data_IF_822275610110
#
_entry.id   IF_822275610110
#
_cell.length_a   1.000
_cell.length_b   1.000
_cell.length_c   1.000
_cell.angle_alpha   90.00
_cell.angle_beta   90.00
_cell.angle_gamma   90.00
#
_symmetry.space_group_name_H-M   'P 1'
#
loop_
_entity.id
_entity.type
_entity.pdbx_description
1 polymer ?
#
# COMPACT_ATOMS: atom_id res chain seq x y z
N UNK A 1 -66.30 8.12 -20.78
CA UNK A 1 -66.23 9.71 -20.54
C UNK A 1 -64.90 9.11 -20.56
N UNK A 2 -63.64 9.57 -21.41
CA UNK A 2 -62.58 9.53 -21.97
C UNK A 2 -61.68 10.52 -20.94
N UNK A 3 -60.58 9.51 -20.78
CA UNK A 3 -59.17 10.88 -20.32
C UNK A 3 -58.44 10.29 -20.49
N UNK A 4 -57.60 10.55 -21.92
CA UNK A 4 -56.38 10.50 -22.46
C UNK A 4 -56.46 11.94 -21.80
N UNK A 5 -55.37 11.90 -21.40
CA UNK A 5 -54.25 12.75 -21.27
C UNK A 5 -53.38 12.17 -19.93
N UNK A 6 -51.69 12.12 -20.40
CA UNK A 6 -50.90 12.90 -21.28
C UNK A 6 -49.29 11.79 -21.70
N UNK A 7 -49.35 11.10 -22.45
CA UNK A 7 -48.14 10.10 -22.69
C UNK A 7 -47.15 11.20 -23.06
N UNK A 8 -46.83 12.73 -22.74
CA UNK A 8 -46.03 13.13 -23.32
C UNK A 8 -44.85 12.70 -23.39
N UNK A 9 -43.76 12.20 -24.58
CA UNK A 9 -42.69 11.93 -24.34
C UNK A 9 -41.58 12.87 -23.16
N UNK A 10 -41.61 11.79 -22.35
CA UNK A 10 -40.96 12.25 -21.29
C UNK A 10 -39.15 12.26 -21.89
N UNK A 11 -38.49 13.76 -21.48
CA UNK A 11 -37.02 13.60 -22.33
C UNK A 11 -36.12 12.20 -21.89
N UNK A 12 -36.05 11.57 -23.22
CA UNK A 12 -35.20 10.61 -23.20
C UNK A 12 -33.58 10.72 -23.30
N UNK A 13 -33.17 10.91 -21.94
CA UNK A 13 -31.34 11.30 -22.43
C UNK A 13 -30.54 10.37 -22.98
N UNK A 14 -30.16 9.98 -24.14
CA UNK A 14 -29.06 8.95 -24.03
C UNK A 14 -28.08 9.83 -23.76
N UNK A 15 -27.32 9.02 -23.19
CA UNK A 15 -26.00 8.96 -22.66
C UNK A 15 -24.94 7.91 -23.47
N UNK A 16 -24.15 8.90 -24.02
CA UNK A 16 -23.18 8.30 -25.24
C UNK A 16 -22.11 7.85 -24.22
N UNK A 17 -21.57 6.93 -24.09
CA UNK A 17 -20.54 6.10 -23.10
C UNK A 17 -18.98 6.33 -24.49
N UNK A 18 -17.65 6.78 -23.84
CA UNK A 18 -16.88 7.07 -24.52
C UNK A 18 -15.63 6.55 -23.51
N UNK A 19 -14.85 5.49 -24.32
CA UNK A 19 -13.26 4.92 -24.05
C UNK A 19 -12.89 6.25 -23.57
N UNK A 20 -12.06 6.25 -22.30
CA UNK A 20 -11.25 7.25 -22.11
C UNK A 20 -9.90 7.22 -22.69
N UNK A 21 -9.40 6.18 -23.22
CA UNK A 21 -8.49 5.28 -24.15
C UNK A 21 -8.34 6.06 -25.25
N UNK A 22 -9.05 5.52 -26.25
CA UNK A 22 -9.62 6.00 -27.48
C UNK A 22 -10.22 6.69 -28.16
N UNK A 23 -11.20 7.49 -27.14
CA UNK A 23 -12.62 8.86 -27.39
C UNK A 23 -13.98 8.18 -28.18
N UNK A 24 -13.26 6.42 -29.03
CA UNK A 24 -14.70 5.75 -29.02
C UNK A 24 -15.57 5.47 -28.77
N UNK A 25 -16.74 5.42 -29.52
CA UNK A 25 -18.20 5.40 -28.78
C UNK A 25 -18.36 3.67 -28.89
N UNK A 26 -18.87 2.98 -27.51
CA UNK A 26 -18.51 1.97 -26.88
C UNK A 26 -20.06 1.33 -26.46
N UNK A 27 -20.80 2.29 -26.30
CA UNK A 27 -22.50 1.88 -26.46
C UNK A 27 -23.66 3.05 -26.15
N UNK A 28 -24.81 2.38 -26.04
CA UNK A 28 -25.88 4.14 -25.88
C UNK A 28 -26.64 3.61 -25.01
N UNK A 29 -27.12 3.91 -23.36
CA UNK A 29 -27.95 4.16 -22.29
C UNK A 29 -28.91 5.42 -22.69
N UNK A 30 -30.01 4.58 -22.36
CA UNK A 30 -30.81 5.11 -22.45
C UNK A 30 -31.36 5.45 -20.53
N UNK A 31 -31.82 6.75 -20.12
CA UNK A 31 -32.24 7.12 -18.68
C UNK A 31 -33.71 7.39 -19.24
N UNK A 32 -34.65 6.62 -18.82
CA UNK A 32 -35.63 6.77 -18.62
C UNK A 32 -36.41 7.47 -17.09
N UNK A 33 -37.27 8.31 -17.10
CA UNK A 33 -37.87 8.61 -15.74
C UNK A 33 -39.14 7.33 -15.85
N UNK A 34 -39.10 7.37 -14.56
CA UNK A 34 -40.33 5.96 -14.09
C UNK A 34 -41.35 6.48 -13.25
N UNK A 35 -42.47 6.25 -13.77
CA UNK A 35 -43.45 6.90 -12.89
C UNK A 35 -43.87 6.67 -11.19
N UNK A 36 -43.60 7.43 -10.69
CA UNK A 36 -43.46 6.89 -9.29
C UNK A 36 -44.67 6.47 -9.07
N UNK A 37 -45.31 5.64 -8.07
CA UNK A 37 -46.39 4.70 -6.98
C UNK A 37 -46.46 5.98 -6.20
N UNK A 38 -45.61 5.84 -5.27
CA UNK A 38 -45.77 7.20 -4.02
C UNK A 38 -44.43 7.85 -3.94
N UNK A 39 -44.49 9.11 -3.53
CA UNK A 39 -43.51 9.88 -3.34
C UNK A 39 -43.67 10.27 -1.61
N UNK A 40 -44.60 9.31 -0.39
CA UNK A 40 -44.84 9.70 0.48
C UNK A 40 -43.84 8.86 1.52
N UNK A 41 -43.08 9.93 2.08
CA UNK A 41 -41.95 9.04 2.69
C UNK A 41 -42.57 8.43 3.52
N UNK A 42 -42.51 7.13 4.25
CA UNK A 42 -42.30 5.96 5.29
C UNK A 42 -43.96 5.06 4.63
N UNK A 43 -44.49 5.42 3.52
CA UNK A 43 -45.44 4.80 3.43
C UNK A 43 -45.12 3.23 2.26
N UNK A 44 -45.67 2.00 2.67
CA UNK A 44 -45.30 0.64 2.49
C UNK A 44 -45.08 0.68 0.64
N UNK A 45 -45.36 1.75 0.52
CA UNK A 45 -45.09 2.31 -1.49
C UNK A 45 -44.20 3.26 -1.93
N UNK A 46 -43.89 3.90 -0.76
CA UNK A 46 -42.58 4.36 -1.09
C UNK A 46 -41.41 4.20 -2.06
N UNK A 47 -42.08 4.74 -3.61
CA UNK A 47 -41.08 4.10 -4.84
C UNK A 47 -39.97 5.65 -4.51
N UNK A 48 -38.69 5.52 -4.07
CA UNK A 48 -37.80 5.94 -3.96
C UNK A 48 -36.52 5.81 -4.45
N UNK A 49 -36.83 4.84 -6.00
CA UNK A 49 -36.27 5.40 -7.32
C UNK A 49 -36.54 5.93 -8.27
N UNK A 50 -36.33 7.05 -8.71
CA UNK A 50 -37.01 8.22 -9.80
C UNK A 50 -36.73 7.86 -11.07
N UNK A 51 -35.51 7.21 -11.49
CA UNK A 51 -35.00 6.67 -12.86
C UNK A 51 -34.60 5.61 -13.18
N UNK A 52 -34.88 4.43 -14.52
CA UNK A 52 -34.46 3.56 -14.29
C UNK A 52 -33.40 3.39 -15.92
N UNK A 53 -32.43 2.67 -15.87
CA UNK A 53 -31.18 2.83 -16.76
C UNK A 53 -31.79 1.50 -17.80
N UNK A 54 -31.52 1.60 -18.93
CA UNK A 54 -31.82 0.61 -20.17
C UNK A 54 -30.73 1.09 -21.08
N UNK A 55 -29.79 -0.50 -21.45
CA UNK A 55 -29.00 -0.46 -21.48
C UNK A 55 -29.95 -1.09 -23.58
N UNK A 56 -29.17 -0.65 -24.02
CA UNK A 56 -29.90 -1.10 -25.81
C UNK A 56 -28.46 -1.55 -26.68
N UNK A 57 -27.17 -0.65 -27.07
CA UNK A 57 -26.13 -2.05 -27.54
C UNK A 57 -24.84 -1.56 -26.65
N UNK A 58 -24.64 -2.66 -26.95
CA UNK A 58 -22.65 -2.68 -26.52
C UNK A 58 -22.49 -3.32 -28.27
N UNK A 59 -21.52 -2.86 -28.69
CA UNK A 59 -20.24 -3.15 -29.95
C UNK A 59 -19.84 -3.98 -29.43
N UNK A 60 -19.79 -5.68 -30.00
CA UNK A 60 -18.96 -6.43 -29.60
C UNK A 60 -17.67 -6.11 -30.34
N UNK A 61 -16.62 -5.82 -29.40
CA UNK A 61 -15.54 -4.80 -29.61
C UNK A 61 -14.37 -5.59 -28.92
N UNK A 62 -13.25 -6.33 -29.00
CA UNK A 62 -12.15 -7.12 -28.19
C UNK A 62 -11.97 -6.19 -27.63
N UNK A 63 -11.84 -4.77 -27.28
CA UNK A 63 -11.30 -4.02 -26.29
C UNK A 63 -11.88 -4.33 -25.25
N UNK A 64 -13.11 -5.10 -24.95
CA UNK A 64 -14.22 -5.06 -23.66
C UNK A 64 -14.00 -6.57 -22.68
N UNK A 65 -12.02 -6.90 -22.86
CA UNK A 65 -11.55 -7.58 -21.89
C UNK A 65 -11.68 -6.80 -20.09
N UNK A 66 -11.89 -5.30 -20.32
CA UNK A 66 -12.12 -5.11 -19.30
C UNK A 66 -13.38 -4.67 -18.76
N UNK A 67 -14.76 -5.90 -18.91
CA UNK A 67 -16.05 -5.47 -18.60
C UNK A 67 -15.79 -5.25 -16.82
N UNK A 68 -14.43 -5.85 -15.99
CA UNK A 68 -14.80 -4.93 -14.85
C UNK A 68 -14.48 -2.93 -14.71
N UNK A 69 -14.29 -3.12 -15.56
CA UNK A 69 -13.82 -1.56 -15.50
C UNK A 69 -15.15 -0.55 -15.74
N UNK A 70 -16.24 -0.91 -16.49
CA UNK A 70 -17.59 -0.46 -17.07
C UNK A 70 -18.69 -0.96 -15.76
N UNK A 71 -18.85 -2.26 -14.66
CA UNK A 71 -19.26 -2.36 -13.69
C UNK A 71 -18.88 -1.61 -12.57
N UNK A 72 -17.31 -0.92 -12.24
CA UNK A 72 -16.59 -0.24 -11.83
C UNK A 72 -17.27 1.52 -11.62
N UNK A 73 -17.75 1.87 -13.17
CA UNK A 73 -18.41 2.92 -12.97
C UNK A 73 -19.81 2.62 -12.94
N UNK A 74 -20.34 2.14 -12.93
CA UNK A 74 -22.23 1.56 -12.78
C UNK A 74 -22.66 1.39 -10.97
N UNK A 75 -21.50 1.03 -10.33
CA UNK A 75 -21.53 0.78 -8.82
C UNK A 75 -21.52 2.08 -8.25
N UNK A 76 -22.42 2.24 -7.84
CA UNK A 76 -22.85 3.50 -6.59
C UNK A 76 -21.43 3.84 -5.69
N UNK A 77 -20.68 5.02 -6.61
CA UNK A 77 -19.16 5.05 -5.94
C UNK A 77 -18.94 5.42 -4.59
N UNK A 78 -20.57 6.09 -3.45
CA UNK A 78 -20.66 6.28 -2.54
C UNK A 78 -21.91 5.93 -1.62
N UNK A 79 -22.28 4.57 -0.71
CA UNK A 79 -23.17 4.51 -0.12
C UNK A 79 -23.11 5.10 0.60
N UNK A 80 -24.25 5.85 1.81
CA UNK A 80 -24.26 6.59 2.29
C UNK A 80 -25.03 5.74 3.45
N UNK A 81 -24.52 5.87 4.81
CA UNK A 81 -25.58 4.81 6.32
C UNK A 81 -26.78 5.61 6.34
N UNK A 82 -28.03 5.03 6.18
CA UNK A 82 -29.06 6.29 7.29
C UNK A 82 -28.41 6.35 8.35
N UNK A 83 -28.96 7.76 9.01
CA UNK A 83 -28.55 8.52 10.18
C UNK A 83 -28.88 7.53 10.95
N UNK A 84 -29.58 6.65 11.50
CA UNK A 84 -29.86 5.53 12.72
C UNK A 84 -29.21 4.58 13.05
N UNK A 85 -28.27 4.48 11.61
CA UNK A 85 -27.42 3.41 12.12
C UNK A 85 -25.25 3.82 12.45
N UNK A 86 -25.55 5.45 12.20
CA UNK A 86 -24.17 6.38 12.12
C UNK A 86 -24.23 6.41 13.99
N UNK A 87 -23.64 5.61 14.70
CA UNK A 87 -23.61 5.11 16.00
C UNK A 87 -22.94 6.28 16.86
N UNK A 88 -22.28 7.47 16.82
CA UNK A 88 -22.38 8.55 17.33
C UNK A 88 -21.60 9.90 16.43
N UNK A 89 -22.48 10.40 16.70
CA UNK A 89 -21.78 11.88 16.16
C UNK A 89 -20.50 12.81 16.49
N UNK A 90 -19.70 12.19 15.37
CA UNK A 90 -18.44 13.23 15.54
C UNK A 90 -18.61 14.66 15.00
N UNK A 91 -17.85 15.34 16.07
CA UNK A 91 -18.30 16.60 15.96
C UNK A 91 -17.62 17.75 14.83
N UNK A 92 -18.50 18.06 14.21
CA UNK A 92 -18.13 18.98 13.22
C UNK A 92 -18.10 18.93 11.58
N UNK A 93 -18.96 18.01 11.40
CA UNK A 93 -18.82 17.49 9.72
C UNK A 93 -20.24 17.14 9.20
N UNK A 94 -20.79 17.36 7.92
CA UNK A 94 -21.85 16.91 7.50
C UNK A 94 -21.97 15.15 7.68
N UNK A 95 -23.19 14.99 8.32
CA UNK A 95 -24.29 13.64 8.44
C UNK A 95 -23.90 12.78 7.83
N UNK A 96 -23.10 13.03 6.85
CA UNK A 96 -23.26 11.75 5.59
C UNK A 96 -21.80 11.18 5.15
N UNK A 97 -21.09 10.07 6.40
CA UNK A 97 -20.32 9.53 6.11
C UNK A 97 -20.63 8.57 5.00
N UNK A 98 -20.11 8.29 4.24
CA UNK A 98 -19.38 6.97 3.39
C UNK A 98 -19.46 5.69 4.34
N UNK A 99 -20.05 4.75 3.53
CA UNK A 99 -19.46 3.23 3.93
C UNK A 99 -17.96 2.72 3.79
N UNK A 100 -17.57 3.49 3.13
CA UNK A 100 -16.28 3.70 2.77
C UNK A 100 -15.21 4.36 3.81
N UNK A 101 -15.41 5.62 4.23
CA UNK A 101 -15.02 6.59 4.88
C UNK A 101 -15.06 5.73 6.64
N UNK A 102 -16.07 5.00 6.95
CA UNK A 102 -16.61 3.99 8.22
C UNK A 102 -15.63 3.08 8.28
N UNK A 103 -15.84 1.87 6.99
CA UNK A 103 -14.76 0.92 6.95
C UNK A 103 -13.37 1.27 6.67
N UNK A 104 -13.31 1.71 6.31
CA UNK A 104 -11.77 1.88 5.07
C UNK A 104 -10.92 2.04 6.33
N UNK A 105 -10.05 1.71 7.54
CA UNK A 105 -9.12 1.87 8.69
C UNK A 105 -8.26 1.02 8.42
N UNK A 106 -7.96 1.09 6.88
CA UNK A 106 -6.37 -0.32 6.34
C UNK A 106 -5.43 0.51 6.52
N UNK A 107 -4.14 -0.03 7.56
CA UNK A 107 -2.76 0.51 7.59
C UNK A 107 -1.82 0.86 5.93
N UNK A 108 -2.30 0.18 5.39
CA UNK A 108 -1.31 0.19 3.93
C UNK A 108 -2.13 0.80 3.06
N UNK A 109 -1.41 1.26 1.92
CA UNK A 109 -2.70 2.31 1.06
C UNK A 109 -2.86 1.01 0.02
N UNK A 110 -2.39 -0.20 0.01
CA UNK A 110 -2.55 -0.86 -1.21
C UNK A 110 -4.39 -1.71 -0.54
N UNK A 111 -3.60 -2.13 1.44
CA UNK A 111 -4.90 -2.40 1.94
C UNK A 111 -6.22 -1.41 1.81
N UNK A 112 -6.02 -0.25 1.73
CA UNK A 112 -7.43 1.12 1.81
C UNK A 112 -8.21 0.43 -0.03
N UNK A 113 -6.83 0.24 -0.95
CA UNK A 113 -7.42 0.29 -2.31
C UNK A 113 -8.27 -0.85 -2.19
N UNK A 114 -7.72 -1.90 -1.85
CA UNK A 114 -8.26 -3.64 -1.90
C UNK A 114 -9.90 -3.29 -1.32
N UNK A 115 -10.17 -2.90 -0.13
CA UNK A 115 -11.20 -2.31 0.34
C UNK A 115 -12.17 -1.89 -0.40
N UNK A 116 -11.99 -0.37 -1.16
CA UNK A 116 -12.44 0.77 -2.56
C UNK A 116 -12.96 -0.82 -3.03
N UNK A 117 -12.24 -1.52 -3.57
CA UNK A 117 -12.71 -2.62 -4.69
C UNK A 117 -13.74 -3.55 -4.41
N UNK A 118 -13.67 -4.44 -3.28
CA UNK A 118 -14.17 -5.04 -2.64
C UNK A 118 -15.73 -4.31 -2.68
N UNK A 119 -15.67 -3.26 -1.71
CA UNK A 119 -16.90 -2.47 -1.77
C UNK A 119 -17.65 -2.81 -2.95
N UNK A 120 -17.18 -1.76 -4.35
CA UNK A 120 -17.32 -1.78 -5.48
C UNK A 120 -17.93 -3.17 -6.31
N UNK A 121 -17.43 -4.28 -6.09
CA UNK A 121 -17.29 -5.70 -6.43
C UNK A 121 -17.66 -6.71 -4.96
N UNK A 122 -19.02 -6.72 -4.70
CA UNK A 122 -19.53 -7.58 -3.87
C UNK A 122 -19.26 -8.63 -4.42
N UNK A 123 -19.09 -9.60 -3.65
CA UNK A 123 -18.50 -11.24 -3.38
C UNK A 123 -20.05 -11.50 -3.63
N UNK A 124 -20.51 -13.07 -4.48
CA UNK A 124 -21.43 -13.51 -4.84
C UNK A 124 -22.05 -15.03 -4.23
N UNK A 125 -20.45 -15.70 -5.00
CA UNK A 125 -20.21 -16.64 -4.18
C UNK A 125 -20.45 -16.95 -2.71
N UNK A 126 -21.19 -18.21 -2.44
CA UNK A 126 -21.66 -18.65 -0.47
C UNK A 126 -19.97 -18.68 0.33
N UNK A 127 -19.73 -19.47 -0.59
CA UNK A 127 -18.14 -20.16 0.04
C UNK A 127 -17.01 -19.09 0.14
N UNK A 128 -16.81 -17.92 -0.73
CA UNK A 128 -16.23 -16.87 -0.93
C UNK A 128 -16.45 -16.30 -0.10
N UNK A 129 -17.75 -15.52 0.48
CA UNK A 129 -18.19 -14.87 1.24
C UNK A 129 -17.83 -15.81 3.00
N UNK A 130 -18.35 -17.09 2.97
CA UNK A 130 -18.09 -18.14 4.51
C UNK A 130 -16.35 -17.59 4.98
N UNK A 131 -15.77 -18.28 3.19
CA UNK A 131 -14.26 -17.96 4.07
C UNK A 131 -13.75 -16.56 4.34
N UNK A 132 -14.23 -15.26 4.07
CA UNK A 132 -14.05 -14.31 4.30
C UNK A 132 -14.47 -13.62 6.02
N UNK A 133 -15.66 -14.28 6.07
CA UNK A 133 -16.07 -13.88 7.53
C UNK A 133 -15.06 -14.84 8.41
N UNK A 134 -15.35 -16.19 7.77
CA UNK A 134 -13.91 -16.66 9.11
C UNK A 134 -12.77 -16.26 9.55
N UNK A 135 -12.08 -15.59 8.55
CA UNK A 135 -10.69 -14.59 8.78
C UNK A 135 -11.05 -13.54 9.26
N UNK A 136 -12.20 -13.30 9.08
CA UNK A 136 -12.64 -11.96 9.86
C UNK A 136 -13.02 -12.48 11.49
N UNK A 137 -13.61 -13.56 11.64
CA UNK A 137 -14.07 -13.94 12.94
C UNK A 137 -12.59 -14.02 13.59
N UNK A 138 -11.65 -14.57 12.96
CA UNK A 138 -9.84 -14.84 13.95
C UNK A 138 -9.92 -13.37 14.38
N UNK A 139 -9.96 -12.18 13.51
CA UNK A 139 -9.15 -10.87 14.40
C UNK A 139 -10.32 -10.87 15.27
N UNK A 140 -11.88 -11.12 15.01
CA UNK A 140 -12.88 -10.36 16.48
C UNK A 140 -12.41 -11.18 17.48
N UNK A 141 -12.31 -12.37 17.48
CA UNK A 141 -11.97 -13.54 18.57
C UNK A 141 -10.33 -13.09 19.27
N UNK A 142 -9.43 -12.63 18.57
CA UNK A 142 -8.36 -12.42 19.11
C UNK A 142 -7.93 -10.85 19.01
N UNK A 143 -8.43 -9.91 19.55
CA UNK A 143 -8.44 -8.30 19.27
C UNK A 143 -6.55 -8.28 19.51
N UNK A 144 -6.03 -8.69 20.32
CA UNK A 144 -4.60 -8.61 20.86
C UNK A 144 -3.78 -8.83 19.21
N UNK A 145 -3.80 -10.29 18.84
CA UNK A 145 -3.34 -10.61 17.17
C UNK A 145 -3.87 -9.47 16.28
N UNK A 146 -5.13 -8.83 16.15
CA UNK A 146 -5.51 -7.34 15.65
C UNK A 146 -5.01 -6.12 15.38
N UNK A 147 -4.77 -6.14 16.78
CA UNK A 147 -3.83 -4.97 17.35
C UNK A 147 -2.45 -4.94 16.75
N UNK A 148 -1.76 -6.25 17.68
CA UNK A 148 -0.59 -6.01 17.02
C UNK A 148 -0.26 -6.26 15.45
N UNK A 149 -0.89 -6.94 15.02
CA UNK A 149 -0.92 -6.59 13.12
C UNK A 149 -0.80 -5.52 12.85
N UNK A 150 -1.89 -4.90 13.10
CA UNK A 150 -2.29 -3.36 12.76
C UNK A 150 -1.11 -2.55 13.12
N UNK A 151 -1.38 -2.21 14.09
CA UNK A 151 -0.60 -1.30 14.44
C UNK A 151 0.97 -1.31 14.84
N UNK A 152 1.40 -2.05 14.83
CA UNK A 152 3.05 -3.11 14.95
C UNK A 152 3.51 -3.04 13.37
N UNK A 153 2.85 -4.21 12.63
CA UNK A 153 3.53 -4.52 11.58
C UNK A 153 3.51 -4.51 10.40
N UNK A 154 2.12 -4.17 10.18
CA UNK A 154 1.05 -3.48 9.30
C UNK A 154 1.74 -2.18 8.78
N UNK A 155 2.24 -1.23 9.87
CA UNK A 155 1.98 0.27 9.38
C UNK A 155 3.83 0.39 8.91
N UNK A 156 4.55 -0.51 9.17
CA UNK A 156 5.82 -0.62 8.87
C UNK A 156 5.86 -1.14 7.04
N UNK A 157 4.73 -1.71 6.58
CA UNK A 157 5.27 -2.30 5.22
C UNK A 157 4.85 -1.34 4.28
N UNK A 158 5.50 -0.82 3.27
CA UNK A 158 5.48 0.05 2.23
C UNK A 158 4.00 -0.34 0.96
N UNK A 159 3.75 0.62 0.78
CA UNK A 159 3.17 0.45 -0.49
C UNK A 159 4.00 -0.18 -2.21
N UNK A 160 3.75 -1.42 -1.81
CA UNK A 160 4.54 -2.65 -2.74
C UNK A 160 3.54 -3.19 -3.81
N UNK A 161 2.41 -2.84 -3.82
CA UNK A 161 1.77 -2.53 -5.08
C UNK A 161 2.40 -1.30 -5.89
N UNK A 162 2.79 -0.74 -5.33
CA UNK A 162 3.04 0.92 -6.35
C UNK A 162 4.82 0.67 -6.54
N UNK A 163 5.38 0.06 -5.80
CA UNK A 163 6.89 -0.65 -6.22
C UNK A 163 6.73 -1.27 -7.16
N UNK A 164 6.33 -2.14 -7.10
CA UNK A 164 6.54 -3.32 -8.47
C UNK A 164 5.74 -2.29 -10.06
N UNK A 165 4.97 -2.01 -9.84
CA UNK A 165 4.67 -1.22 -11.09
C UNK A 165 5.78 0.02 -11.38
N UNK A 166 6.49 0.73 -10.32
CA UNK A 166 7.80 1.55 -10.63
C UNK A 166 8.90 0.20 -11.25
N UNK A 167 9.29 -0.65 -10.20
CA UNK A 167 10.60 -1.57 -10.56
C UNK A 167 10.09 -2.15 -12.07
N UNK A 168 9.01 -2.72 -12.79
CA UNK A 168 8.72 -3.15 -14.09
C UNK A 168 8.60 -2.09 -14.91
N UNK A 169 8.75 -0.48 -14.53
CA UNK A 169 8.75 -0.14 -15.57
C UNK A 169 10.04 0.85 -16.07
N UNK A 170 10.62 0.16 -14.93
CA UNK A 170 12.23 0.26 -15.31
C UNK A 170 12.74 1.61 -15.27
N UNK A 171 11.99 2.43 -14.94
CA UNK A 171 12.30 4.31 -15.32
C UNK A 171 11.92 5.29 -14.12
N UNK A 172 13.22 6.07 -13.80
CA UNK A 172 12.94 6.94 -12.97
C UNK A 172 12.62 5.69 -11.02
N UNK A 173 13.31 4.75 -11.50
CA UNK A 173 13.65 3.88 -10.02
C UNK A 173 15.28 4.69 -9.31
N UNK A 174 14.29 4.64 -8.23
CA UNK A 174 15.36 5.43 -6.81
C UNK A 174 15.82 4.06 -6.35
N UNK A 175 17.31 4.70 -5.19
CA UNK A 175 18.40 3.90 -4.68
C UNK A 175 16.99 3.57 -3.43
N UNK A 176 16.43 4.43 -3.39
CA UNK A 176 15.33 4.32 -1.90
C UNK A 176 14.36 3.50 -2.40
N UNK A 177 13.73 3.19 -3.32
CA UNK A 177 12.47 2.55 -3.78
C UNK A 177 13.20 1.33 -3.34
N UNK A 178 14.55 1.14 -3.96
CA UNK A 178 15.10 -0.44 -3.88
C UNK A 178 15.37 -0.65 -2.43
N UNK A 179 16.18 0.47 -1.32
CA UNK A 179 16.07 -0.23 -0.05
C UNK A 179 14.50 -0.48 0.78
N UNK A 180 13.65 0.52 0.27
CA UNK A 180 12.22 0.41 0.66
C UNK A 180 12.16 -1.02 0.91
N UNK A 181 12.25 -1.95 -0.74
CA UNK A 181 11.73 -3.09 -0.74
C UNK A 181 12.82 -4.35 -0.34
N UNK A 182 13.96 -3.86 -0.04
CA UNK A 182 15.07 -4.59 0.84
C UNK A 182 14.31 -4.52 2.27
N UNK A 183 14.37 -3.28 2.78
CA UNK A 183 13.74 -3.28 4.03
C UNK A 183 12.33 -3.76 4.79
N UNK A 184 11.42 -3.99 3.40
CA UNK A 184 10.26 -4.79 3.71
C UNK A 184 10.31 -6.25 3.34
N UNK A 185 11.52 -6.70 2.62
CA UNK A 185 11.75 -8.71 2.26
C UNK A 185 12.66 -9.00 4.09
N UNK A 186 13.35 -8.10 3.97
CA UNK A 186 14.18 -8.29 5.01
C UNK A 186 13.39 -8.54 7.11
N UNK A 187 12.73 -7.32 6.91
CA UNK A 187 12.30 -6.87 8.28
C UNK A 187 10.71 -7.36 8.37
N UNK A 188 9.58 -6.16 7.46
CA UNK A 188 8.69 -6.03 7.34
C UNK A 188 7.51 -7.35 7.46
N UNK A 189 8.00 -8.43 6.35
CA UNK A 189 7.46 -9.44 5.60
C UNK A 189 7.36 -10.51 7.03
N UNK A 190 8.94 -10.61 7.04
CA UNK A 190 9.05 -11.99 7.94
C UNK A 190 8.20 -11.64 9.32
N UNK A 191 8.24 -10.20 9.93
CA UNK A 191 7.43 -10.04 11.19
C UNK A 191 6.59 -10.53 11.23
N UNK A 192 5.97 -10.34 10.06
CA UNK A 192 3.80 -10.42 9.79
C UNK A 192 3.72 -11.99 9.84
N UNK A 193 4.44 -12.67 9.19
CA UNK A 193 4.78 -14.00 8.74
C UNK A 193 4.67 -14.79 10.50
N UNK A 194 5.78 -14.63 11.54
CA UNK A 194 5.76 -15.09 12.39
C UNK A 194 4.72 -14.66 13.36
N UNK A 195 4.36 -13.46 13.43
CA UNK A 195 3.38 -12.77 13.85
C UNK A 195 1.62 -13.73 13.47
N UNK A 196 1.75 -14.19 12.61
CA UNK A 196 0.69 -15.26 11.98
C UNK A 196 0.89 -16.78 12.29
N UNK A 197 2.18 -17.24 12.51
CA UNK A 197 2.39 -18.27 12.44
C UNK A 197 1.78 -18.82 14.08
N UNK A 198 2.30 -17.24 15.32
CA UNK A 198 3.08 -17.16 16.37
C UNK A 198 1.49 -17.74 16.39
N UNK A 199 -0.42 -17.42 15.82
CA UNK A 199 -1.36 -17.76 16.44
C UNK A 199 -1.58 -19.49 16.27
N UNK A 200 -1.87 -19.57 17.50
CA UNK A 200 -2.46 -21.00 17.79
C UNK A 200 -4.08 -21.43 17.89
N UNK A 201 -5.04 -20.30 17.42
CA UNK A 201 -6.46 -20.64 17.76
C UNK A 201 -7.05 -21.63 16.94
N UNK A 202 -8.14 -21.45 17.02
CA UNK A 202 -9.31 -22.81 16.30
C UNK A 202 -9.07 -22.79 14.66
N UNK A 203 -8.87 -21.66 13.89
CA UNK A 203 -9.02 -21.85 12.70
C UNK A 203 -6.96 -21.39 12.32
N UNK A 204 -6.09 -21.75 13.11
CA UNK A 204 -4.84 -21.81 12.81
C UNK A 204 -4.71 -22.00 11.32
N UNK A 205 -5.16 -23.04 10.83
CA UNK A 205 -4.82 -23.46 9.74
C UNK A 205 -5.59 -22.61 8.60
N UNK A 206 -6.55 -22.39 8.58
CA UNK A 206 -6.97 -21.24 7.88
C UNK A 206 -5.98 -20.33 7.64
N UNK A 207 -5.55 -19.66 8.97
CA UNK A 207 -4.51 -18.43 8.74
C UNK A 207 -3.15 -18.90 7.93
N UNK A 208 -2.59 -20.36 8.34
CA UNK A 208 -1.37 -20.48 7.63
C UNK A 208 -1.66 -21.25 6.58
N UNK A 209 -3.11 -21.35 5.77
CA UNK A 209 -3.27 -21.72 4.08
C UNK A 209 -3.40 -20.46 3.43
N UNK A 210 -3.97 -19.79 4.42
CA UNK A 210 -4.49 -18.38 3.45
C UNK A 210 -3.25 -17.37 3.36
N UNK A 211 -2.43 -17.28 4.40
CA UNK A 211 -1.75 -15.78 4.55
C UNK A 211 -0.25 -16.57 5.16
N UNK A 212 0.10 -17.48 5.94
CA UNK A 212 1.08 -17.91 6.41
C UNK A 212 2.12 -18.61 5.13
N UNK A 213 1.55 -19.57 4.58
CA UNK A 213 1.94 -19.86 3.34
C UNK A 213 2.62 -19.44 2.03
N UNK A 214 1.50 -18.66 1.83
CA UNK A 214 1.75 -17.77 0.22
C UNK A 214 3.04 -16.77 0.98
N UNK A 215 2.86 -15.75 2.47
CA UNK A 215 3.76 -14.76 2.88
C UNK A 215 5.46 -15.51 2.97
N UNK A 216 5.29 -16.78 3.36
CA UNK A 216 6.93 -17.74 2.87
C UNK A 216 7.27 -17.84 2.49
N UNK A 217 6.55 -18.34 1.40
CA UNK A 217 6.71 -18.01 -0.36
C UNK A 217 7.05 -16.83 -0.88
N UNK A 218 7.22 -15.91 -1.04
CA UNK A 218 7.22 -14.51 -1.05
C UNK A 218 8.64 -14.12 -0.42
N UNK A 219 8.80 -14.49 1.20
CA UNK A 219 9.93 -14.08 2.15
C UNK A 219 11.27 -15.43 0.94
N UNK A 220 10.98 -16.35 0.97
CA UNK A 220 11.86 -17.04 -0.01
C UNK A 220 12.19 -16.54 -1.57
N UNK A 221 11.44 -16.34 -2.53
CA UNK A 221 11.45 -15.42 -3.75
C UNK A 221 12.31 -14.49 -3.91
N UNK A 222 12.02 -13.55 -2.45
CA UNK A 222 12.73 -12.66 -2.13
C UNK A 222 14.19 -12.38 -1.69
N UNK A 223 14.54 -13.91 -1.14
CA UNK A 223 15.78 -14.14 -0.28
C UNK A 223 16.67 -13.76 -1.33
N UNK A 224 16.98 -14.03 -2.54
CA UNK A 224 18.51 -13.67 -3.47
C UNK A 224 18.42 -12.35 -3.93
N UNK A 225 17.01 -11.52 -3.65
CA UNK A 225 17.29 -10.17 -3.91
C UNK A 225 18.50 -9.73 -2.76
N UNK A 226 17.75 -9.82 -1.35
CA UNK A 226 18.21 -9.55 0.09
C UNK A 226 19.80 -10.16 0.26
N UNK A 227 20.24 -11.20 -0.52
CA UNK A 227 21.65 -11.24 -0.72
C UNK A 227 22.10 -10.83 -1.54
N UNK A 228 22.01 -10.22 -2.88
CA UNK A 228 22.40 -9.83 -3.59
C UNK A 228 22.47 -7.91 -3.01
N UNK A 229 21.70 -7.44 -2.18
CA UNK A 229 21.99 -6.29 -1.60
C UNK A 229 22.68 -6.25 -0.98
N UNK A 230 22.87 -7.23 0.35
CA UNK A 230 24.07 -6.81 1.09
C UNK A 230 25.06 -7.27 0.98
N UNK A 231 25.63 -8.54 -0.19
CA UNK A 231 26.72 -8.28 -0.93
C UNK A 231 27.79 -7.01 -1.49
N UNK A 232 26.35 -6.29 -2.30
CA UNK A 232 26.86 -5.13 -2.97
C UNK A 232 27.58 -4.39 -2.13
N UNK A 233 26.42 -4.36 -0.65
CA UNK A 233 26.70 -2.98 0.47
C UNK A 233 28.62 -3.83 0.92
N UNK A 234 28.24 -5.07 1.31
CA UNK A 234 29.54 -5.60 1.70
C UNK A 234 30.97 -5.14 0.63
N UNK A 235 30.62 -5.44 -0.25
CA UNK A 235 31.71 -4.88 -1.45
C UNK A 235 31.98 -3.57 -0.95
N UNK A 236 31.05 -2.52 -1.29
CA UNK A 236 31.44 -0.88 -1.33
C UNK A 236 32.01 -0.75 0.14
N UNK A 237 31.37 -1.31 1.56
CA UNK A 237 31.96 -1.24 2.44
C UNK A 237 33.82 -1.69 2.99
N UNK A 238 33.67 -2.49 2.08
CA UNK A 238 35.20 -2.88 1.86
C UNK A 238 36.04 -2.11 1.33
N UNK A 239 35.41 -2.05 0.56
CA UNK A 239 36.58 -0.90 -0.65
C UNK A 239 36.58 0.28 -0.11
N UNK A 240 35.41 1.23 1.03
CA UNK A 240 36.34 2.30 1.55
C UNK A 240 36.64 1.98 2.71
N UNK A 241 36.40 0.76 3.37
CA UNK A 241 37.57 0.36 4.29
C UNK A 241 39.32 -0.33 3.93
N UNK A 242 39.31 -0.48 2.91
CA UNK A 242 40.62 -0.35 2.06
C UNK A 242 41.55 1.15 1.85
N UNK A 243 40.17 2.37 1.15
CA UNK A 243 40.63 3.05 1.12
C UNK A 243 41.13 4.24 2.59
N UNK A 244 40.57 4.07 3.58
CA UNK A 244 40.95 4.42 4.76
C UNK A 244 41.90 3.97 5.52
N UNK A 245 42.25 2.48 5.02
CA UNK A 245 43.61 1.99 5.92
C UNK A 245 45.10 2.49 4.98
N UNK A 246 44.52 2.44 3.52
CA UNK A 246 45.65 2.80 2.26
C UNK A 246 46.06 4.56 2.90
N UNK A 247 44.97 4.93 3.32
CA UNK A 247 45.28 6.63 3.59
C UNK A 247 46.21 6.62 4.87
N UNK A 248 45.41 5.74 6.05
CA UNK A 248 46.14 5.36 6.93
C UNK A 248 47.80 5.10 6.86
N UNK A 249 48.52 4.05 6.15
CA UNK A 249 49.27 3.63 6.20
C UNK A 249 50.20 4.76 5.15
N UNK A 250 49.58 5.29 4.00
CA UNK A 250 50.44 7.16 3.95
C UNK A 250 50.66 7.96 5.02
N UNK A 251 49.99 8.23 6.06
CA UNK A 251 49.90 9.06 6.82
C UNK A 251 50.57 8.67 7.88
N UNK A 252 51.12 7.24 8.47
CA UNK A 252 52.46 6.73 9.21
C UNK A 252 53.39 6.61 8.53
N UNK A 253 53.71 6.56 7.34
CA UNK A 253 55.26 6.40 6.04
C UNK A 253 55.24 8.00 5.92
N UNK A 254 54.54 8.58 6.16
CA UNK A 254 54.78 9.99 5.68
C UNK A 254 55.29 10.92 7.26
N UNK A 255 54.74 10.73 8.41
CA UNK A 255 54.65 11.06 9.42
C UNK A 255 55.61 10.64 10.19
N UNK A 256 56.90 9.43 10.14
CA UNK A 256 57.54 9.47 10.45
C UNK A 256 58.49 9.83 12.21
N UNK A 257 59.41 8.86 12.44
CA UNK A 257 60.07 9.49 13.75
C UNK A 257 59.24 8.72 15.32
N UNK A 258 59.15 9.58 16.48
CA UNK A 258 59.10 9.84 18.14
C UNK A 258 57.79 9.87 18.23
N UNK A 259 57.02 9.08 17.37
CA UNK A 259 55.04 9.19 17.63
C UNK A 259 54.40 7.91 17.76
N UNK A 260 53.63 7.53 18.88
CA UNK A 260 52.96 6.08 19.55
C UNK A 260 51.73 6.44 19.10
N UNK A 261 51.39 5.04 18.13
CA UNK A 261 50.38 5.32 17.43
C UNK A 261 49.26 4.56 18.51
N UNK A 262 48.12 4.87 18.71
CA UNK A 262 47.26 4.17 20.03
C UNK A 262 45.87 3.86 19.31
N UNK A 263 45.27 2.89 19.53
CA UNK A 263 43.73 2.27 18.85
C UNK A 263 42.76 3.41 19.35
N UNK A 264 42.24 4.34 19.35
CA UNK A 264 41.01 4.82 20.16
C UNK A 264 39.75 4.49 19.75
N UNK A 265 39.27 4.28 20.65
CA UNK A 265 37.62 3.56 20.87
C UNK A 265 36.33 4.10 19.68
N UNK A 266 36.54 5.69 20.03
CA UNK A 266 35.70 6.72 18.72
C UNK A 266 36.38 6.51 17.07
N UNK A 267 37.46 7.30 17.31
CA UNK A 267 38.34 7.74 16.19
C UNK A 267 39.31 6.25 15.62
N UNK A 268 39.22 5.02 16.08
CA UNK A 268 40.47 4.14 15.93
C UNK A 268 41.45 3.94 15.87
N UNK A 269 42.04 5.36 15.13
CA UNK A 269 43.46 5.52 15.09
C UNK A 269 43.69 6.97 15.31
N UNK A 270 44.64 7.41 16.58
CA UNK A 270 45.31 8.45 16.86
C UNK A 270 46.93 8.36 16.97
N UNK A 271 46.88 9.25 16.52
CA UNK A 271 48.69 9.53 16.70
C UNK A 271 48.82 10.05 17.83
N UNK A 272 49.68 10.30 18.77
CA UNK A 272 50.38 11.53 19.97
C UNK A 272 51.87 11.23 19.82
N UNK A 273 52.30 12.38 19.58
CA UNK A 273 53.31 12.71 19.99
C UNK A 273 53.93 12.77 20.99
N UNK A 274 55.38 12.03 20.82
CA UNK A 274 56.20 12.81 22.06
C UNK A 274 57.30 13.69 22.45
N UNK A 275 57.61 14.71 21.60
CA UNK A 275 58.11 15.52 21.48
C UNK A 275 57.52 16.73 20.61
N UNK A 276 57.43 18.06 22.28
CA UNK A 276 56.85 19.47 20.95
C UNK A 276 57.56 19.95 20.05
N UNK A 277 58.93 19.61 20.11
CA UNK A 277 59.74 19.81 18.42
C UNK A 277 59.32 19.18 17.03
N UNK A 278 58.38 17.92 17.32
CA UNK A 278 58.13 17.40 16.05
C UNK A 278 56.79 17.97 15.73
N UNK A 279 55.89 18.39 16.85
CA UNK A 279 54.31 19.42 16.29
C UNK A 279 54.46 20.29 15.42
N UNK A 280 55.72 21.32 15.16
CA UNK A 280 55.62 21.99 14.27
C UNK A 280 56.02 22.15 12.56
N UNK A 281 56.53 20.35 12.85
CA UNK A 281 56.77 20.00 11.27
C UNK A 281 55.74 19.15 10.68
N UNK A 282 54.71 18.43 12.13
CA UNK A 282 53.73 17.88 11.69
C UNK A 282 52.17 18.32 11.34
N UNK A 283 52.24 19.38 12.03
CA UNK A 283 51.69 21.00 11.88
C UNK A 283 51.11 21.14 10.32
N UNK A 284 51.92 21.47 10.01
CA UNK A 284 52.29 21.42 8.06
C UNK A 284 52.01 20.32 6.77
N UNK A 285 51.90 19.49 7.80
CA UNK A 285 51.05 18.39 6.66
C UNK A 285 49.56 18.61 5.96
N UNK A 286 49.70 18.28 5.21
CA UNK A 286 48.42 18.42 4.98
C UNK A 286 46.97 17.34 5.07
N UNK A 287 47.06 16.67 5.91
CA UNK A 287 46.45 15.30 6.25
C UNK A 287 46.15 15.14 7.68
N UNK A 288 46.94 16.20 8.68
CA UNK A 288 47.13 16.43 10.09
C UNK A 288 45.93 17.45 10.75
N UNK A 289 45.71 16.60 11.71
CA UNK A 289 44.37 18.06 12.21
C UNK A 289 45.20 17.61 13.36
N UNK A 290 45.68 18.64 14.13
CA UNK A 290 45.96 18.55 15.67
C UNK A 290 45.26 19.11 16.32
N UNK A 291 44.17 17.44 17.58
CA UNK A 291 43.28 18.05 18.55
C UNK A 291 44.24 18.39 20.02
N UNK A 292 43.54 19.60 19.62
CA UNK A 292 44.45 19.85 21.89
C UNK A 292 43.41 19.16 22.90
#
# INVERSE_FOLDING_TARGET
MSDTDDDAPQPEIAVQIHSTKQLKRVGVAVRRARLRRSCVRGAADEDTKHWELSLFAFADSSELANLETLLVQLAPSRCFLPPELAQEPLVGASLQLSVLEILNRGKTAMGRRLLERWIRQPLVDLKSIEARQDVVQVFVDDPSLRMELLDERMKALPDLERLSVVLERKRNVRVDDLVTVYDAAKSAIPRVLTLLRAYTGASSALIEAKFAVPLAQVVADLSGYVELVEEALRSEWDDVLAEIEDEHRSARAGIGGDIKCEKDKVREFVFRLTSTKEEARISKLPYVHICQ
#
